data_IF_730393601063
#
_entry.id   IF_730393601063
#
_cell.length_a   1.000
_cell.length_b   1.000
_cell.length_c   1.000
_cell.angle_alpha   90.00
_cell.angle_beta   90.00
_cell.angle_gamma   90.00
#
_symmetry.space_group_name_H-M   'P 1'
#
loop_
_entity.id
_entity.type
_entity.pdbx_description
1 polymer ?
#
# COMPACT_ATOMS: atom_id res chain seq x y z
N UNK A 1 12.87 19.74 2.82
CA UNK A 1 13.14 18.32 2.46
C UNK A 1 11.60 18.00 2.53
N UNK A 2 10.65 18.01 2.98
CA UNK A 2 8.84 17.27 3.10
C UNK A 2 8.63 17.69 1.63
N UNK A 3 8.78 18.57 0.74
CA UNK A 3 8.00 19.40 -0.39
C UNK A 3 8.98 18.25 -1.34
N UNK A 4 10.17 17.89 -1.17
CA UNK A 4 10.82 17.05 -1.97
C UNK A 4 10.40 15.87 -2.25
N UNK A 5 10.28 15.13 -0.81
CA UNK A 5 9.35 13.50 -0.69
C UNK A 5 7.94 13.67 -0.99
N UNK A 6 6.79 14.61 -1.14
CA UNK A 6 5.96 14.78 -1.38
C UNK A 6 6.02 14.75 -3.54
N UNK A 7 6.96 15.53 -4.00
CA UNK A 7 6.98 15.43 -5.53
C UNK A 7 7.23 13.83 -5.63
N UNK A 8 8.64 13.69 -5.02
CA UNK A 8 8.83 11.82 -5.50
C UNK A 8 7.78 10.58 -5.37
N UNK A 9 6.76 10.94 -3.88
CA UNK A 9 5.72 9.90 -4.07
C UNK A 9 5.00 10.21 -5.43
N UNK A 10 4.48 11.72 -5.39
CA UNK A 10 3.49 11.72 -7.00
C UNK A 10 3.98 11.31 -7.87
N UNK A 11 5.06 11.45 -8.19
CA UNK A 11 5.65 10.52 -9.35
C UNK A 11 6.04 8.93 -9.31
N UNK A 12 6.14 8.57 -8.02
CA UNK A 12 5.77 6.75 -7.92
C UNK A 12 4.97 6.91 -8.00
N UNK A 13 3.96 7.39 -7.42
CA UNK A 13 1.97 7.35 -7.70
C UNK A 13 1.85 7.31 -9.27
N UNK A 14 2.49 7.96 -10.20
CA UNK A 14 2.21 8.20 -11.50
C UNK A 14 2.85 7.39 -12.15
N UNK A 15 4.05 6.90 -12.15
CA UNK A 15 4.78 5.85 -12.40
C UNK A 15 4.38 4.53 -12.01
N UNK A 16 3.16 3.65 -11.22
CA UNK A 16 2.89 2.69 -10.38
C UNK A 16 4.18 2.25 -10.04
N UNK A 17 4.92 2.89 -9.36
CA UNK A 17 6.24 2.23 -8.68
C UNK A 17 6.03 2.33 -7.52
N UNK A 18 4.83 1.25 -6.84
CA UNK A 18 4.72 1.47 -5.51
C UNK A 18 5.33 1.24 -4.56
N UNK A 19 6.53 0.16 -4.17
CA UNK A 19 7.22 -0.24 -3.64
C UNK A 19 8.01 1.49 -3.37
N UNK A 20 8.45 1.99 -4.10
CA UNK A 20 8.95 3.15 -3.65
C UNK A 20 8.21 3.84 -3.48
N UNK A 21 6.95 3.63 -3.68
CA UNK A 21 5.56 5.01 -2.99
C UNK A 21 5.72 4.48 -1.81
N UNK A 22 5.42 3.72 -1.05
CA UNK A 22 5.66 2.79 0.53
C UNK A 22 7.11 3.46 0.99
N UNK A 23 8.36 3.35 0.31
CA UNK A 23 9.70 4.01 0.80
C UNK A 23 9.30 5.26 1.23
N UNK A 24 8.77 6.32 0.20
CA UNK A 24 8.80 7.85 0.70
C UNK A 24 7.50 8.32 1.63
N UNK A 25 6.46 7.69 1.89
CA UNK A 25 5.34 7.66 2.39
C UNK A 25 5.89 7.46 3.65
N UNK A 26 6.37 6.28 3.93
CA UNK A 26 6.86 5.83 5.60
C UNK A 26 7.83 6.89 6.14
N UNK A 27 8.85 7.79 4.86
CA UNK A 27 9.44 8.35 5.35
C UNK A 27 8.99 9.90 5.85
N UNK A 28 7.94 9.97 5.05
CA UNK A 28 6.81 11.16 5.15
C UNK A 28 6.03 11.07 6.74
N UNK A 29 5.67 9.94 7.11
CA UNK A 29 4.97 9.60 8.15
C UNK A 29 6.05 9.80 9.32
N UNK A 30 7.54 9.44 9.19
CA UNK A 30 8.19 9.84 10.34
C UNK A 30 8.47 10.99 10.06
N UNK A 31 8.59 11.86 9.59
CA UNK A 31 8.39 13.35 9.17
C UNK A 31 7.18 13.97 10.01
N UNK A 32 6.23 13.70 10.19
CA UNK A 32 4.51 13.99 11.23
C UNK A 32 3.83 14.05 10.01
N UNK A 33 3.90 13.35 8.82
CA UNK A 33 2.53 13.24 7.82
C UNK A 33 2.01 11.80 8.01
N UNK A 34 1.29 12.16 8.98
CA UNK A 34 0.47 10.83 8.93
C UNK A 34 -0.38 10.52 8.42
N UNK A 35 -1.09 11.31 7.85
CA UNK A 35 -2.10 10.93 6.55
C UNK A 35 -1.20 10.07 5.49
N UNK A 36 -0.29 9.79 5.17
CA UNK A 36 0.38 8.88 4.57
C UNK A 36 0.05 7.68 4.70
N UNK A 37 -0.10 7.25 6.03
CA UNK A 37 -0.85 5.71 6.46
C UNK A 37 -1.89 5.05 5.88
N UNK A 38 -2.77 6.31 5.16
CA UNK A 38 -3.40 5.80 4.29
C UNK A 38 -3.52 5.29 3.08
N UNK A 39 -2.21 6.39 2.15
CA UNK A 39 -1.73 6.15 0.71
C UNK A 39 -0.73 4.91 1.22
N UNK A 40 -0.22 4.62 2.15
CA UNK A 40 0.77 3.50 2.51
C UNK A 40 -0.09 2.29 2.18
N UNK A 41 -1.52 2.01 2.66
CA UNK A 41 -2.36 0.68 2.73
C UNK A 41 -2.89 0.67 1.58
N UNK A 42 -3.13 1.80 0.62
CA UNK A 42 -3.41 1.56 -0.77
C UNK A 42 -2.33 1.44 -1.74
N UNK A 43 -1.08 1.38 -1.61
CA UNK A 43 0.19 1.19 -2.11
C UNK A 43 0.09 -0.41 -2.30
N UNK A 44 0.29 -0.68 -1.02
CA UNK A 44 0.25 -2.18 -0.38
C UNK A 44 -1.39 -3.30 -0.97
N UNK A 45 -2.49 -2.41 -1.22
CA UNK A 45 -3.52 -2.89 -2.04
C UNK A 45 -2.97 -3.61 -3.41
N UNK A 46 -2.61 -1.85 -4.33
CA UNK A 46 -2.25 -2.10 -5.04
C UNK A 46 -0.67 -3.48 -5.93
N UNK A 47 0.30 -3.52 -5.02
CA UNK A 47 0.72 -4.52 -5.45
C UNK A 47 0.13 -5.71 -4.61
N UNK A 48 -1.17 -6.61 -4.02
CA UNK A 48 -1.62 -7.41 -3.20
C UNK A 48 -2.16 -7.24 -5.16
N UNK A 49 -2.92 -6.86 -5.63
CA UNK A 49 -3.23 -6.81 -6.70
C UNK A 49 -2.69 -7.57 -7.83
N UNK A 50 -1.26 -7.06 -7.92
CA UNK A 50 -0.82 -7.37 -9.33
C UNK A 50 -0.47 -9.05 -8.49
N UNK A 51 -0.31 -9.63 -7.40
CA UNK A 51 -0.11 -11.06 -7.28
C UNK A 51 -1.27 -11.93 -7.35
N UNK A 52 -2.62 -11.06 -6.76
CA UNK A 52 -3.65 -11.81 -7.11
C UNK A 52 -3.91 -12.42 -8.91
N UNK A 53 -3.65 -11.23 -9.56
CA UNK A 53 -3.68 -11.26 -11.20
C UNK A 53 -2.62 -12.52 -11.23
N UNK A 54 -1.73 -12.66 -10.86
CA UNK A 54 -1.15 -14.25 -10.75
C UNK A 54 -0.74 -15.29 -10.50
N UNK A 55 -2.36 -15.38 -9.55
CA UNK A 55 -2.50 -16.40 -8.84
C UNK A 55 -2.29 -16.77 -7.09
N UNK A 56 -0.79 -15.54 -7.39
CA UNK A 56 -0.07 -15.92 -6.14
C UNK A 56 -0.95 -15.15 -4.28
N UNK A 57 -1.73 -16.05 -3.98
CA UNK A 57 -2.76 -15.14 -3.16
C UNK A 57 -2.11 -15.29 -1.61
N UNK A 58 -0.93 -16.22 -1.72
CA UNK A 58 -0.28 -16.35 0.14
C UNK A 58 0.56 -14.64 0.06
N UNK A 59 1.25 -14.49 -1.19
CA UNK A 59 1.62 -13.20 -1.49
C UNK A 59 1.01 -11.79 -1.45
N UNK A 60 -0.02 -11.79 -1.99
CA UNK A 60 -1.60 -11.25 -1.64
C UNK A 60 -1.61 -11.03 -0.49
N UNK A 61 -1.94 -11.95 0.34
CA UNK A 61 -2.38 -11.36 1.60
C UNK A 61 -1.29 -11.07 2.96
N UNK A 62 -0.18 -11.63 2.28
CA UNK A 62 1.16 -10.67 3.19
C UNK A 62 1.24 -9.35 2.96
N UNK A 63 0.96 -9.07 1.90
CA UNK A 63 0.89 -7.50 1.86
C UNK A 63 -0.39 -6.88 2.26
N UNK A 64 -1.63 -7.55 1.56
CA UNK A 64 -2.74 -6.90 2.73
C UNK A 64 -2.35 -6.63 3.72
N UNK A 65 -1.92 -7.55 4.77
CA UNK A 65 -1.27 -7.25 6.14
C UNK A 65 -0.96 -6.42 6.27
N UNK A 66 0.15 -6.46 5.44
CA UNK A 66 0.91 -4.29 5.96
C UNK A 66 0.22 -3.37 5.52
N UNK A 67 -0.51 -3.48 4.74
CA UNK A 67 -1.84 -2.66 4.29
C UNK A 67 -2.51 -2.45 5.54
N UNK A 68 -2.78 -3.35 6.06
CA UNK A 68 -3.65 -3.45 7.49
C UNK A 68 -2.76 -2.96 8.88
N UNK A 69 -1.66 -3.05 8.88
CA UNK A 69 -0.93 -2.39 9.54
C UNK A 69 -0.51 -1.04 9.47
N UNK A 70 -0.58 -0.23 8.42
CA UNK A 70 -0.80 0.73 8.05
C UNK A 70 -2.02 1.73 8.28
N UNK A 71 -2.91 1.25 8.32
CA UNK A 71 -4.20 1.93 8.31
C UNK A 71 -5.17 0.67 8.68
N UNK A 72 -5.46 0.22 9.85
CA UNK A 72 -6.29 -0.26 10.30
C UNK A 72 -8.33 -0.46 10.01
N UNK A 73 -8.42 0.56 9.84
CA UNK A 73 -9.47 1.13 9.23
C UNK A 73 -9.99 1.11 7.65
N UNK A 74 -9.00 0.76 7.34
CA UNK A 74 -9.03 0.30 5.46
C UNK A 74 -10.18 -0.42 5.02
N UNK A 75 -11.16 0.05 4.69
CA UNK A 75 -12.06 -1.00 4.18
C UNK A 75 -11.85 -1.68 2.71
N UNK A 76 -10.46 -1.13 2.11
CA UNK A 76 -10.57 -1.84 0.66
C UNK A 76 -9.46 -3.03 1.64
N UNK A 77 -8.60 -2.77 2.23
CA UNK A 77 -7.97 -4.04 2.56
C UNK A 77 -8.40 -5.11 3.26
N UNK A 78 -9.54 -4.76 3.90
CA UNK A 78 -10.47 -5.55 4.72
C UNK A 78 -11.32 -6.77 3.43
N UNK A 79 -11.74 -5.66 2.39
CA UNK A 79 -12.55 -6.39 1.47
C UNK A 79 -11.70 -7.18 0.50
N UNK A 80 -10.25 -6.88 0.42
CA UNK A 80 -9.84 -7.60 -0.88
C UNK A 80 -9.22 -8.88 0.16
N UNK A 81 -8.64 -8.65 1.58
CA UNK A 81 -8.87 -9.98 2.07
C UNK A 81 -9.67 -10.76 2.25
N UNK A 82 -10.92 -10.35 2.22
CA UNK A 82 -11.82 -11.29 1.80
C UNK A 82 -12.16 -11.83 0.26
N UNK A 83 -11.55 -11.39 -0.57
CA UNK A 83 -11.50 -11.92 -1.66
C UNK A 83 -10.58 -13.11 -1.96
N UNK A 84 -9.31 -12.96 -1.42
CA UNK A 84 -8.53 -13.59 -1.04
C UNK A 84 -8.36 -14.78 -0.30
N UNK A 85 -9.70 -14.92 1.00
CA UNK A 85 -9.88 -15.72 1.49
C UNK A 85 -11.22 -17.16 0.71
N UNK A 86 -11.70 -16.26 -0.54
CA UNK A 86 -12.61 -16.68 -0.78
C UNK A 86 -12.10 -17.18 -2.34
N UNK A 87 -11.34 -17.05 -2.53
CA UNK A 87 -10.32 -17.54 -3.68
C UNK A 87 -9.48 -18.90 -3.46
N UNK A 88 -9.08 -18.76 -2.33
CA UNK A 88 -8.44 -20.18 -1.67
C UNK A 88 -9.28 -20.75 -1.42
#
# INVERSE_FOLDING_TARGET
RIGALQQLLQIYQATSEWQKAIDVAERLVKLGKDKQRVEIAHFYCELALQHMASDDLDRAMTLLKKGAAADKNSARVSIMMGRVFMAK
#
